data_IF_029949960145
#
_entry.id   IF_029949960145
#
_cell.length_a   1.000
_cell.length_b   1.000
_cell.length_c   1.000
_cell.angle_alpha   90.00
_cell.angle_beta   90.00
_cell.angle_gamma   90.00
#
_symmetry.space_group_name_H-M   'P 1'
#
loop_
_entity.id
_entity.type
_entity.pdbx_description
1 polymer ?
#
# COMPACT_ATOMS: atom_id res chain seq x y z
N UNK A 1 -23.60 -18.88 -34.72
CA UNK A 1 -24.95 -17.58 -34.97
C UNK A 1 -23.84 -16.79 -35.68
N UNK A 2 -24.46 -15.55 -36.91
CA UNK A 2 -23.87 -14.69 -37.03
C UNK A 2 -23.65 -13.67 -35.94
N UNK A 3 -22.25 -12.82 -36.35
CA UNK A 3 -22.01 -11.59 -35.03
C UNK A 3 -22.69 -10.75 -35.04
N UNK A 4 -23.25 -10.56 -33.65
CA UNK A 4 -24.58 -9.40 -33.84
C UNK A 4 -23.95 -8.35 -33.25
N UNK A 5 -24.32 -6.93 -33.79
CA UNK A 5 -24.35 -5.67 -32.52
C UNK A 5 -25.15 -5.23 -31.61
N UNK A 6 -25.06 -5.27 -30.31
CA UNK A 6 -26.01 -4.95 -29.35
C UNK A 6 -25.74 -3.65 -29.11
N UNK A 7 -26.76 -2.72 -28.56
CA UNK A 7 -26.26 -1.62 -27.54
C UNK A 7 -26.40 -1.87 -25.95
N UNK A 8 -24.83 -1.32 -25.48
CA UNK A 8 -25.12 -1.51 -24.18
C UNK A 8 -25.56 -1.32 -23.05
N UNK A 9 -26.32 -2.36 -22.23
CA UNK A 9 -27.87 -1.42 -21.67
C UNK A 9 -27.08 -0.42 -20.71
N UNK A 10 -25.68 -0.58 -19.86
CA UNK A 10 -25.48 0.40 -19.00
C UNK A 10 -24.34 1.51 -19.91
N UNK A 11 -24.12 1.69 -20.48
CA UNK A 11 -23.24 2.95 -21.29
C UNK A 11 -23.74 3.65 -22.72
N UNK A 12 -24.67 2.93 -23.01
CA UNK A 12 -25.73 2.91 -24.62
C UNK A 12 -24.78 3.08 -25.64
N UNK A 13 -23.63 2.81 -25.70
CA UNK A 13 -22.52 2.18 -26.68
C UNK A 13 -22.88 1.05 -27.24
N UNK A 14 -22.57 0.77 -28.77
CA UNK A 14 -22.62 -0.18 -29.53
C UNK A 14 -21.81 -1.18 -28.90
N UNK A 15 -21.67 -2.49 -29.17
CA UNK A 15 -20.81 -3.52 -29.48
C UNK A 15 -21.19 -5.05 -29.59
N UNK A 16 -20.27 -5.51 -30.55
CA UNK A 16 -20.00 -6.88 -31.12
C UNK A 16 -20.15 -7.73 -30.56
N UNK A 17 -20.82 -8.86 -30.38
CA UNK A 17 -20.52 -10.36 -30.60
C UNK A 17 -20.32 -11.39 -31.67
N UNK A 18 -19.29 -11.28 -31.53
CA UNK A 18 -18.83 -12.33 -32.55
C UNK A 18 -19.37 -14.03 -32.43
N UNK A 19 -19.22 -13.72 -33.72
CA UNK A 19 -19.77 -15.28 -34.09
C UNK A 19 -19.66 -16.76 -33.27
N UNK A 20 -17.97 -16.61 -32.84
CA UNK A 20 -17.26 -17.96 -32.44
C UNK A 20 -17.67 -17.52 -30.85
N UNK A 21 -17.78 -16.35 -30.01
CA UNK A 21 -18.70 -15.91 -28.83
C UNK A 21 -19.56 -16.49 -28.63
N UNK A 22 -20.58 -16.70 -29.52
CA UNK A 22 -22.46 -17.59 -29.06
C UNK A 22 -21.76 -18.49 -28.97
N UNK A 23 -20.96 -19.49 -29.65
CA UNK A 23 -20.39 -20.76 -29.75
C UNK A 23 -19.86 -21.27 -28.12
N UNK A 24 -19.38 -20.04 -27.63
CA UNK A 24 -18.91 -20.34 -26.26
C UNK A 24 -20.15 -20.03 -25.29
N UNK A 25 -20.86 -19.13 -25.34
CA UNK A 25 -21.90 -19.29 -24.42
C UNK A 25 -23.01 -20.48 -24.30
N UNK A 26 -22.95 -20.72 -25.38
CA UNK A 26 -23.84 -22.08 -25.64
C UNK A 26 -23.20 -23.42 -24.86
N UNK A 27 -21.83 -23.42 -24.75
CA UNK A 27 -21.19 -24.32 -24.51
C UNK A 27 -20.80 -24.26 -22.89
N UNK A 28 -21.40 -23.14 -22.43
CA UNK A 28 -21.34 -23.30 -21.08
C UNK A 28 -22.67 -23.03 -20.50
N UNK A 29 -23.56 -23.01 -21.63
CA UNK A 29 -24.90 -22.71 -21.22
C UNK A 29 -25.38 -21.28 -20.38
N UNK A 30 -24.96 -20.56 -21.02
CA UNK A 30 -25.14 -19.14 -20.75
C UNK A 30 -26.05 -18.34 -21.41
N UNK A 31 -26.52 -17.17 -21.06
CA UNK A 31 -27.00 -16.33 -22.15
C UNK A 31 -25.81 -14.81 -22.74
N UNK A 32 -26.33 -15.00 -23.83
CA UNK A 32 -25.04 -14.03 -24.49
C UNK A 32 -24.98 -12.58 -23.99
N UNK A 33 -24.22 -11.91 -23.46
CA UNK A 33 -24.14 -10.28 -22.50
C UNK A 33 -25.02 -9.35 -23.34
N UNK A 34 -25.37 -8.39 -22.52
CA UNK A 34 -25.91 -7.56 -22.56
C UNK A 34 -25.45 -6.06 -22.28
N UNK A 35 -24.14 -6.30 -21.72
CA UNK A 35 -23.42 -5.13 -21.53
C UNK A 35 -21.76 -5.59 -22.30
N UNK A 36 -21.49 -4.53 -22.58
CA UNK A 36 -19.95 -4.39 -23.35
C UNK A 36 -18.88 -4.70 -22.10
N UNK A 37 -17.84 -5.08 -22.97
CA UNK A 37 -16.57 -5.94 -22.00
C UNK A 37 -16.08 -4.88 -21.58
N UNK A 38 -16.21 -3.47 -21.38
CA UNK A 38 -15.86 -2.65 -20.61
C UNK A 38 -16.71 -1.90 -19.16
N UNK A 39 -18.14 -1.99 -19.84
CA UNK A 39 -19.01 -2.70 -18.30
C UNK A 39 -19.36 -3.21 -17.66
N UNK A 40 -18.58 -4.69 -18.40
CA UNK A 40 -18.44 -6.03 -17.51
C UNK A 40 -17.58 -5.92 -17.09
N UNK A 41 -16.06 -4.94 -16.95
CA UNK A 41 -15.10 -5.36 -16.33
C UNK A 41 -15.08 -4.34 -15.02
N UNK A 42 -15.99 -2.80 -15.55
CA UNK A 42 -16.27 -1.97 -14.33
C UNK A 42 -17.16 -2.50 -13.15
N UNK A 43 -18.22 -3.72 -13.90
CA UNK A 43 -19.15 -4.30 -12.36
C UNK A 43 -18.28 -5.35 -12.16
N UNK A 44 -17.55 -6.32 -12.54
CA UNK A 44 -15.85 -6.98 -11.75
C UNK A 44 -15.15 -5.60 -10.58
N UNK A 45 -14.39 -5.04 -10.93
CA UNK A 45 -13.57 -3.89 -10.33
C UNK A 45 -14.31 -3.30 -9.13
N UNK A 46 -15.90 -3.30 -9.53
CA UNK A 46 -16.45 -2.41 -8.48
C UNK A 46 -16.59 -3.13 -6.77
N UNK A 47 -16.39 -4.55 -6.86
CA UNK A 47 -16.27 -5.34 -5.50
C UNK A 47 -15.07 -5.61 -4.94
N UNK A 48 -13.63 -5.09 -5.82
CA UNK A 48 -12.26 -4.88 -5.04
C UNK A 48 -11.99 -3.86 -4.91
N UNK A 49 -11.95 -3.12 -3.83
CA UNK A 49 -11.11 -2.48 -3.37
C UNK A 49 -9.80 -2.82 -3.15
N UNK A 50 -8.60 -2.26 -3.98
CA UNK A 50 -7.32 -2.90 -3.55
C UNK A 50 -6.66 -2.07 -2.90
N UNK A 51 -6.27 -0.31 -2.83
CA UNK A 51 -5.61 0.31 -1.87
C UNK A 51 -6.07 1.70 -1.30
N UNK A 52 -7.68 1.71 -1.00
CA UNK A 52 -8.49 2.55 -0.89
C UNK A 52 -8.75 2.40 0.47
N UNK A 53 -8.57 3.05 1.80
CA UNK A 53 -9.02 3.36 3.23
C UNK A 53 -9.96 4.18 3.31
N UNK A 54 -11.35 3.92 3.22
CA UNK A 54 -12.37 4.93 3.58
C UNK A 54 -12.76 5.12 5.12
N UNK A 55 -12.85 6.17 5.30
CA UNK A 55 -12.94 6.68 7.07
C UNK A 55 -14.77 6.73 7.25
N UNK A 56 -15.03 5.17 7.94
CA UNK A 56 -16.37 4.80 8.11
C UNK A 56 -16.66 4.93 9.41
N UNK A 57 -18.13 4.56 9.96
CA UNK A 57 -18.93 4.64 10.94
C UNK A 57 -18.90 2.62 11.69
N UNK A 58 -18.02 2.80 12.93
CA UNK A 58 -18.53 1.29 13.13
C UNK A 58 -20.05 1.11 13.47
N UNK A 59 -20.38 -0.11 13.38
CA UNK A 59 -21.69 -0.65 13.24
C UNK A 59 -22.22 -0.61 14.79
N UNK A 60 -21.72 -0.84 15.53
CA UNK A 60 -21.67 -1.11 16.91
C UNK A 60 -21.35 -0.02 17.74
N UNK A 61 -20.04 0.60 17.92
CA UNK A 61 -19.83 1.57 18.59
C UNK A 61 -20.28 2.95 18.12
N UNK A 62 -20.30 2.96 17.01
CA UNK A 62 -20.64 4.57 16.33
C UNK A 62 -18.97 5.19 16.32
N UNK A 63 -18.14 4.47 16.33
CA UNK A 63 -16.44 5.07 16.43
C UNK A 63 -16.31 5.46 15.07
N UNK A 64 -15.07 6.04 14.79
CA UNK A 64 -14.61 6.17 13.07
C UNK A 64 -13.84 5.16 13.39
N UNK A 65 -13.75 4.67 12.01
CA UNK A 65 -12.87 3.28 11.43
C UNK A 65 -12.74 3.11 10.41
N UNK A 66 -11.72 2.40 10.15
CA UNK A 66 -11.62 2.31 8.46
C UNK A 66 -11.91 1.14 7.72
N UNK A 67 -12.39 1.31 6.57
CA UNK A 67 -13.00 0.20 5.59
C UNK A 67 -12.21 0.20 4.63
N UNK A 68 -12.60 -0.78 3.70
CA UNK A 68 -12.08 -1.33 2.43
C UNK A 68 -13.45 -0.38 1.34
N UNK A 69 -14.54 -0.50 2.22
CA UNK A 69 -16.26 0.03 1.82
C UNK A 69 -16.16 1.24 2.44
N UNK A 70 -16.86 2.00 0.93
CA UNK A 70 -17.82 3.35 0.85
C UNK A 70 -18.78 3.26 1.82
N UNK A 71 -19.04 4.17 2.61
CA UNK A 71 -20.21 4.79 3.86
C UNK A 71 -21.73 4.85 2.34
N UNK A 72 -21.47 5.09 1.56
CA UNK A 72 -22.29 5.08 0.50
C UNK A 72 -22.73 3.78 -0.22
N UNK A 73 -22.04 2.24 0.44
CA UNK A 73 -22.12 0.87 0.41
C UNK A 73 -23.21 0.46 1.18
N UNK A 74 -23.06 0.94 2.17
CA UNK A 74 -24.34 0.67 3.25
C UNK A 74 -24.19 -0.26 4.13
N UNK A 75 -22.61 -1.30 3.69
CA UNK A 75 -21.84 -1.99 4.80
C UNK A 75 -21.76 -1.90 6.30
N UNK A 76 -22.29 -2.57 7.40
CA UNK A 76 -21.95 -2.55 8.29
C UNK A 76 -20.85 -3.01 8.51
N UNK A 77 -19.87 -2.34 8.98
CA UNK A 77 -18.30 -2.37 9.19
C UNK A 77 -18.11 -2.25 10.46
N UNK A 78 -17.95 -3.72 10.73
CA UNK A 78 -16.85 -3.65 12.33
C UNK A 78 -15.49 -3.43 13.23
N UNK A 79 -15.12 -3.48 13.86
CA UNK A 79 -13.70 -3.77 14.68
C UNK A 79 -13.16 -4.84 14.44
N UNK A 80 -12.27 -5.18 14.13
CA UNK A 80 -11.41 -6.48 14.45
C UNK A 80 -11.55 -7.44 15.65
N UNK A 81 -11.42 -6.85 16.95
CA UNK A 81 -11.70 -6.92 18.53
C UNK A 81 -13.08 -7.57 18.57
N UNK A 82 -14.08 -7.15 17.72
CA UNK A 82 -15.46 -7.10 17.51
C UNK A 82 -15.90 -8.33 17.25
N UNK A 83 -14.91 -8.47 15.63
CA UNK A 83 -15.47 -9.68 14.56
C UNK A 83 -14.96 -10.79 15.40
N UNK A 84 -13.74 -10.71 16.01
CA UNK A 84 -13.26 -11.86 16.57
C UNK A 84 -13.76 -12.32 18.14
N UNK A 85 -14.93 -11.76 18.59
CA UNK A 85 -15.22 -12.22 20.10
C UNK A 85 -16.74 -12.55 19.91
N UNK A 86 -17.25 -12.44 21.15
CA UNK A 86 -18.58 -12.74 21.33
C UNK A 86 -20.13 -11.67 20.66
N UNK A 87 -19.10 -10.57 20.43
CA UNK A 87 -20.53 -9.31 20.39
C UNK A 87 -21.16 -9.36 19.13
N UNK A 88 -20.83 -10.35 18.04
CA UNK A 88 -21.49 -10.75 17.34
C UNK A 88 -21.64 -12.51 16.84
N UNK A 89 -23.29 -12.31 16.59
CA UNK A 89 -23.81 -14.03 16.80
C UNK A 89 -24.24 -13.42 15.28
N UNK A 90 -23.73 -14.48 14.44
CA UNK A 90 -23.73 -14.35 12.75
C UNK A 90 -25.23 -15.13 12.60
N UNK A 91 -25.58 -16.13 13.59
CA UNK A 91 -26.97 -16.97 13.24
C UNK A 91 -28.29 -16.35 13.54
N UNK A 92 -28.12 -15.21 14.04
CA UNK A 92 -29.29 -14.04 14.11
C UNK A 92 -29.44 -13.56 12.91
N UNK A 93 -28.77 -13.29 11.48
CA UNK A 93 -29.00 -12.93 10.24
C UNK A 93 -29.51 -13.87 9.50
N UNK A 94 -29.23 -15.09 10.14
CA UNK A 94 -30.29 -16.25 9.21
C UNK A 94 -31.75 -16.23 8.67
N UNK A 95 -32.02 -16.51 7.96
CA UNK A 95 -33.50 -16.06 6.80
C UNK A 95 -33.88 -16.86 6.14
N UNK A 96 -35.05 -17.36 6.58
CA UNK A 96 -35.57 -18.63 5.47
C UNK A 96 -35.44 -18.09 3.88
N UNK A 97 -35.55 -19.29 3.18
CA UNK A 97 -35.47 -18.95 1.57
C UNK A 97 -36.73 -18.48 1.41
N UNK A 98 -36.90 -17.23 0.36
CA UNK A 98 -38.46 -16.76 0.31
C UNK A 98 -38.45 -17.31 -1.32
N UNK A 99 -39.81 -17.95 -1.61
CA UNK A 99 -39.57 -18.08 -3.47
C UNK A 99 -40.45 -17.72 -4.86
N UNK A 100 -40.68 -16.04 -3.46
CA UNK A 100 -41.42 -15.23 -3.99
C UNK A 100 -40.75 -13.79 -4.41
N UNK A 101 -39.03 -14.35 -4.61
CA UNK A 101 -38.18 -12.75 -4.37
C UNK A 101 -37.07 -14.04 -5.25
N UNK A 102 -37.02 -13.61 -5.89
CA UNK A 102 -35.16 -13.83 -6.77
C UNK A 102 -34.23 -13.82 -5.72
N UNK A 103 -33.34 -15.09 -6.22
CA UNK A 103 -32.14 -15.45 -5.07
C UNK A 103 -30.90 -14.30 -4.94
N UNK A 104 -30.93 -13.13 -6.32
CA UNK A 104 -29.82 -12.17 -6.28
C UNK A 104 -30.17 -11.23 -5.15
N UNK A 105 -32.08 -10.85 -5.48
CA UNK A 105 -32.27 -9.60 -4.24
C UNK A 105 -32.25 -10.13 -2.79
N UNK A 106 -32.63 -11.80 -2.46
CA UNK A 106 -32.56 -11.60 -1.02
C UNK A 106 -30.90 -11.43 -0.57
N UNK A 107 -29.92 -12.07 -1.46
CA UNK A 107 -28.25 -12.27 -1.64
C UNK A 107 -28.67 -10.63 -1.02
N UNK A 108 -28.60 -9.70 -1.86
CA UNK A 108 -28.06 -8.64 -1.86
C UNK A 108 -28.42 -7.88 -0.32
N UNK A 109 -30.19 -8.30 0.20
CA UNK A 109 -30.79 -7.84 0.83
C UNK A 109 -29.75 -8.19 2.36
N UNK A 110 -29.34 -9.81 2.60
CA UNK A 110 -28.68 -9.99 3.53
C UNK A 110 -27.10 -9.60 3.49
N UNK A 111 -26.26 -9.28 2.75
CA UNK A 111 -25.28 -8.59 2.24
C UNK A 111 -25.33 -7.38 2.55
N UNK A 112 -26.43 -6.57 3.06
CA UNK A 112 -26.27 -5.07 3.23
C UNK A 112 -26.68 -5.43 4.81
N UNK A 113 -27.57 -6.44 5.81
CA UNK A 113 -27.34 -6.62 7.20
C UNK A 113 -26.58 -7.08 7.71
N UNK A 114 -26.03 -8.34 7.17
CA UNK A 114 -24.87 -9.46 7.68
C UNK A 114 -23.69 -8.27 8.47
N UNK A 115 -23.46 -7.43 9.31
CA UNK A 115 -21.88 -7.04 9.79
C UNK A 115 -20.56 -7.57 8.94
N UNK A 116 -19.52 -6.92 8.75
CA UNK A 116 -18.49 -7.68 7.83
C UNK A 116 -17.16 -6.64 8.38
N UNK A 117 -16.20 -7.53 8.36
CA UNK A 117 -14.86 -7.01 8.92
C UNK A 117 -14.45 -6.40 7.88
N UNK A 118 -13.84 -4.88 8.11
CA UNK A 118 -13.85 -4.25 6.59
C UNK A 118 -12.47 -4.69 5.77
N UNK A 119 -11.60 -4.55 7.03
CA UNK A 119 -9.90 -4.64 6.25
C UNK A 119 -9.48 -5.86 6.20
N UNK A 120 -10.34 -7.01 6.45
CA UNK A 120 -9.62 -8.50 6.44
C UNK A 120 -8.28 -8.52 6.52
N UNK A 121 -7.94 -8.68 7.67
CA UNK A 121 -6.85 -9.04 8.39
C UNK A 121 -6.60 -9.78 9.28
N UNK A 122 -5.25 -10.44 9.68
CA UNK A 122 -5.46 -12.08 10.11
C UNK A 122 -3.98 -11.63 10.91
N UNK A 123 -3.43 -12.06 12.33
CA UNK A 123 -1.96 -12.22 12.59
C UNK A 123 -1.40 -10.79 12.87
N UNK A 124 -1.85 -10.21 12.31
CA UNK A 124 -1.07 -8.50 12.21
C UNK A 124 -0.15 -8.41 13.75
N UNK A 125 1.24 -7.66 13.74
CA UNK A 125 2.01 -7.31 14.67
C UNK A 125 2.01 -5.50 14.21
N UNK A 126 1.75 -4.50 15.05
CA UNK A 126 2.18 -3.59 14.70
C UNK A 126 1.90 -3.12 13.47
N UNK A 127 0.96 -3.39 12.40
CA UNK A 127 1.31 -3.50 11.35
C UNK A 127 -0.33 -2.37 10.89
N UNK A 128 -0.24 -1.03 11.47
CA UNK A 128 -2.09 -0.23 11.04
C UNK A 128 -2.03 0.18 9.30
N UNK A 129 -2.73 0.42 9.15
CA UNK A 129 -3.66 0.72 8.02
C UNK A 129 -3.59 -0.39 6.68
N UNK A 130 -3.04 -1.83 7.22
CA UNK A 130 -3.34 -2.47 6.30
C UNK A 130 -4.56 -3.33 5.81
N UNK A 131 -4.68 -3.74 4.48
CA UNK A 131 -6.12 -4.56 4.08
C UNK A 131 -5.91 -5.55 3.80
N UNK A 132 -6.83 -6.59 3.37
CA UNK A 132 -6.48 -7.67 2.91
C UNK A 132 -5.41 -8.92 3.03
N UNK A 133 -4.58 -8.83 4.49
CA UNK A 133 -3.16 -8.80 4.40
C UNK A 133 -3.48 -10.01 6.19
N UNK A 134 -2.16 -10.85 5.88
CA UNK A 134 -2.06 -12.33 6.86
C UNK A 134 -0.99 -11.88 7.30
N UNK A 135 -0.85 -12.01 8.41
CA UNK A 135 0.56 -11.95 9.32
C UNK A 135 1.96 -11.11 8.82
N UNK A 136 1.69 -9.80 8.62
CA UNK A 136 2.29 -8.63 9.15
C UNK A 136 3.17 -8.12 9.94
N UNK A 137 4.09 -7.86 10.45
CA UNK A 137 4.85 -7.52 10.95
C UNK A 137 5.39 -6.58 10.98
N UNK A 138 5.21 -5.28 11.51
CA UNK A 138 5.87 -3.68 11.61
C UNK A 138 5.46 -3.40 9.69
N UNK A 139 4.19 -3.19 9.64
CA UNK A 139 4.10 -2.59 7.95
C UNK A 139 2.81 -1.72 8.57
N UNK A 140 3.14 -0.53 7.06
CA UNK A 140 2.43 0.13 6.98
C UNK A 140 1.62 0.74 5.95
N UNK A 141 0.63 1.04 5.67
CA UNK A 141 -0.22 0.87 4.21
C UNK A 141 0.10 -0.38 3.34
N UNK A 142 -0.14 -1.63 3.63
CA UNK A 142 -0.06 -2.56 2.92
C UNK A 142 -1.11 -3.05 2.41
N UNK A 143 -1.12 -3.82 1.41
CA UNK A 143 -2.60 -3.97 0.76
C UNK A 143 -2.39 -5.31 0.26
N UNK A 144 -3.33 -6.64 0.33
CA UNK A 144 -2.94 -7.60 -0.55
C UNK A 144 -2.02 -8.58 -0.20
N UNK A 145 -1.30 -8.39 0.82
CA UNK A 145 -0.07 -8.93 1.12
C UNK A 145 0.20 -9.72 2.79
N UNK A 146 1.01 -11.02 2.39
CA UNK A 146 0.61 -12.20 3.39
C UNK A 146 2.61 -12.31 4.12
N UNK A 147 2.66 -12.37 5.15
CA UNK A 147 3.87 -12.52 5.64
C UNK A 147 5.05 -11.73 5.65
N UNK A 148 4.98 -9.85 5.61
CA UNK A 148 5.84 -9.21 5.25
C UNK A 148 6.00 -8.79 6.53
N UNK A 149 7.67 -8.38 6.65
CA UNK A 149 7.96 -7.50 7.72
C UNK A 149 8.65 -6.22 7.31
N UNK A 150 8.53 -5.14 8.00
CA UNK A 150 9.16 -3.71 7.95
C UNK A 150 8.67 -3.17 6.52
N UNK A 151 7.97 -3.63 6.11
CA UNK A 151 7.23 -3.07 4.48
C UNK A 151 6.67 -1.81 4.67
N UNK A 152 6.54 -0.66 3.64
CA UNK A 152 5.83 0.45 3.69
C UNK A 152 5.14 0.63 2.02
N UNK A 153 3.86 1.39 1.74
CA UNK A 153 3.14 1.16 0.57
C UNK A 153 2.93 0.11 -0.19
N UNK A 154 2.93 -1.23 0.23
CA UNK A 154 3.39 -2.50 -0.97
C UNK A 154 1.99 -2.83 -1.10
N UNK A 155 1.99 -3.12 -2.41
CA UNK A 155 0.45 -4.50 -2.54
C UNK A 155 1.25 -5.39 -3.08
N UNK A 156 0.02 -6.40 -2.52
CA UNK A 156 1.15 -7.75 -3.29
C UNK A 156 2.38 -8.33 -2.71
N UNK A 157 2.54 -7.83 -1.52
CA UNK A 157 3.95 -8.13 -0.55
C UNK A 157 4.05 -9.57 0.15
N UNK A 158 4.50 -9.95 -0.46
CA UNK A 158 4.61 -11.68 -0.04
C UNK A 158 5.93 -11.68 0.70
N UNK A 159 5.85 -12.56 1.52
CA UNK A 159 6.97 -13.18 2.16
C UNK A 159 8.36 -11.79 1.91
N UNK A 160 8.12 -11.03 2.02
CA UNK A 160 9.12 -10.07 1.96
C UNK A 160 9.73 -9.13 3.15
N UNK A 161 10.79 -8.23 3.08
CA UNK A 161 11.52 -8.04 4.11
C UNK A 161 12.10 -6.64 4.07
N UNK A 162 11.97 -5.43 5.02
CA UNK A 162 12.29 -4.70 4.54
C UNK A 162 12.35 -3.37 3.09
N UNK A 163 11.11 -3.94 2.73
CA UNK A 163 11.14 -3.14 1.53
C UNK A 163 10.32 -2.25 1.21
N UNK A 164 10.27 -0.61 0.34
CA UNK A 164 9.59 0.21 0.25
C UNK A 164 9.08 0.12 -0.75
N UNK A 165 8.16 1.28 -1.26
CA UNK A 165 7.18 1.45 -2.13
C UNK A 165 7.38 0.96 -3.61
N UNK A 166 6.83 -0.99 -3.43
CA UNK A 166 6.68 -1.65 -4.26
C UNK A 166 5.64 -1.87 -4.57
N UNK A 167 5.07 -2.49 -5.43
CA UNK A 167 3.61 -2.66 -6.06
C UNK A 167 3.47 -3.97 -6.44
N UNK A 168 4.10 -4.73 -6.14
CA UNK A 168 4.60 -6.48 -6.01
C UNK A 168 5.37 -7.20 -5.63
N UNK A 169 5.51 -8.12 -4.65
CA UNK A 169 7.32 -8.34 -4.82
C UNK A 169 7.01 -9.63 -3.89
N UNK A 170 7.14 -10.74 -3.90
CA UNK A 170 7.93 -12.11 -3.73
C UNK A 170 8.63 -12.44 -3.09
N UNK A 171 9.12 -12.53 -1.93
CA UNK A 171 10.37 -13.44 -1.27
C UNK A 171 11.42 -12.35 -1.91
N UNK A 172 11.17 -11.32 -1.43
CA UNK A 172 12.18 -10.25 -1.54
C UNK A 172 12.76 -9.26 0.00
N UNK A 173 14.46 -9.32 -0.15
CA UNK A 173 14.77 -8.83 1.21
C UNK A 173 15.46 -7.35 0.53
N UNK A 174 15.94 -6.38 1.29
CA UNK A 174 16.55 -5.20 1.16
C UNK A 174 16.45 -4.36 0.01
N UNK A 175 15.15 -4.98 -1.22
CA UNK A 175 15.03 -3.88 -1.87
C UNK A 175 14.20 -2.39 -2.02
N UNK A 176 14.41 -1.46 -2.87
CA UNK A 176 13.79 -0.44 -2.61
C UNK A 176 13.86 -0.08 -4.00
N UNK A 177 12.17 0.77 -4.52
CA UNK A 177 12.19 1.06 -5.48
C UNK A 177 11.80 0.15 -6.50
N UNK A 178 11.16 -0.67 -6.41
CA UNK A 178 11.39 -2.10 -6.76
C UNK A 178 9.78 -2.50 -7.55
N UNK A 179 9.37 -2.87 -8.77
CA UNK A 179 8.23 -3.25 -9.60
C UNK A 179 8.66 -4.51 -9.77
N UNK A 180 7.52 -4.92 -9.74
CA UNK A 180 7.63 -7.12 -10.33
C UNK A 180 8.94 -7.39 -10.16
N UNK A 181 8.57 -8.17 -8.44
CA UNK A 181 9.77 -8.78 -8.26
C UNK A 181 9.48 -10.13 -7.52
N UNK A 182 10.31 -10.91 -7.97
CA UNK A 182 10.87 -12.18 -7.01
C UNK A 182 11.55 -12.79 -7.32
N UNK A 183 11.99 -13.48 -5.87
CA UNK A 183 13.28 -13.94 -5.28
C UNK A 183 14.34 -13.38 -5.19
N UNK A 184 14.14 -12.06 -4.78
CA UNK A 184 15.75 -10.68 -5.04
C UNK A 184 15.98 -10.30 -4.01
N UNK A 185 17.24 -10.17 -4.07
CA UNK A 185 18.01 -9.81 -2.04
C UNK A 185 19.24 -8.24 -2.93
N UNK A 186 19.02 -7.62 -1.95
CA UNK A 186 19.89 -6.29 -1.97
C UNK A 186 19.34 -5.87 -3.33
N UNK A 187 18.64 -5.32 -4.23
CA UNK A 187 18.12 -4.84 -5.51
C UNK A 187 17.44 -3.45 -5.38
N UNK A 188 17.85 -2.54 -6.11
CA UNK A 188 17.64 -1.09 -5.80
C UNK A 188 17.05 -0.61 -7.30
N UNK A 189 16.28 0.44 -7.40
CA UNK A 189 15.74 0.66 -8.94
C UNK A 189 15.58 -0.31 -9.69
N UNK A 190 14.85 -1.42 -9.51
CA UNK A 190 14.70 -2.36 -10.73
C UNK A 190 13.34 -2.64 -10.93
N UNK A 191 13.08 -3.17 -12.08
CA UNK A 191 11.87 -3.77 -13.05
C UNK A 191 11.75 -5.08 -12.99
N UNK A 192 10.78 -5.29 -13.06
CA UNK A 192 10.24 -6.85 -13.81
C UNK A 192 11.56 -8.05 -13.91
N UNK A 193 12.18 -8.15 -12.81
CA UNK A 193 13.50 -9.00 -12.63
C UNK A 193 12.74 -10.23 -11.24
N UNK A 194 13.83 -11.10 -11.66
CA UNK A 194 13.20 -12.16 -10.89
C UNK A 194 14.45 -13.06 -10.73
N UNK A 195 14.64 -13.81 -9.40
CA UNK A 195 16.20 -14.95 -8.81
C UNK A 195 17.53 -14.10 -9.26
N UNK A 196 17.18 -13.03 -8.68
CA UNK A 196 18.36 -12.31 -8.69
C UNK A 196 18.94 -11.08 -7.58
N UNK A 197 20.44 -11.39 -7.66
CA UNK A 197 20.56 -10.03 -6.34
C UNK A 197 21.77 -9.32 -6.60
N UNK A 198 21.96 -8.31 -5.60
CA UNK A 198 22.94 -7.00 -6.02
C UNK A 198 22.21 -6.33 -7.40
N UNK A 199 21.38 -6.25 -7.60
CA UNK A 199 20.83 -5.12 -8.93
C UNK A 199 20.92 -3.98 -8.68
N UNK A 200 21.21 -3.09 -9.44
CA UNK A 200 21.10 -1.47 -9.29
C UNK A 200 20.81 -0.85 -11.14
N UNK A 201 19.47 -0.16 -10.92
CA UNK A 201 19.12 0.01 -12.15
C UNK A 201 19.45 -0.85 -13.29
N UNK A 202 18.46 -1.84 -13.10
CA UNK A 202 17.76 -2.71 -13.86
C UNK A 202 16.74 -3.44 -14.31
N UNK A 203 16.77 -3.87 -15.73
CA UNK A 203 15.28 -3.91 -15.99
C UNK A 203 15.09 -5.13 -16.66
N UNK A 204 13.41 -6.07 -16.29
CA UNK A 204 14.13 -7.53 -17.00
C UNK A 204 15.17 -8.37 -17.19
N UNK A 205 15.94 -8.43 -15.93
CA UNK A 205 17.25 -9.62 -15.79
C UNK A 205 16.83 -10.92 -14.59
N UNK A 206 16.84 -12.07 -15.26
CA UNK A 206 16.35 -13.00 -14.50
C UNK A 206 17.68 -13.38 -14.53
N UNK A 207 17.15 -14.66 -12.96
CA UNK A 207 18.73 -15.02 -12.41
C UNK A 207 20.37 -14.50 -12.40
N UNK A 208 20.27 -13.18 -12.61
CA UNK A 208 21.26 -12.07 -12.20
C UNK A 208 21.70 -12.14 -11.36
N UNK A 209 23.01 -11.84 -11.10
CA UNK A 209 23.66 -11.62 -9.87
C UNK A 209 24.95 -10.09 -10.11
N UNK A 210 25.08 -9.58 -9.10
CA UNK A 210 25.94 -8.66 -9.46
C UNK A 210 26.09 -8.17 -11.15
N UNK A 211 24.33 -7.12 -11.12
CA UNK A 211 24.49 -6.14 -12.55
C UNK A 211 24.22 -4.93 -12.37
N UNK A 212 24.47 -3.88 -12.86
CA UNK A 212 24.54 -2.23 -12.74
C UNK A 212 23.87 -2.03 -14.46
N UNK A 213 22.90 -1.00 -14.14
CA UNK A 213 22.51 -1.01 -15.45
C UNK A 213 21.98 -1.56 -16.62
N UNK A 214 21.28 -2.89 -16.37
CA UNK A 214 21.00 -3.85 -17.08
C UNK A 214 19.97 -4.39 -17.61
N UNK A 215 19.66 -4.61 -18.68
CA UNK A 215 18.56 -4.84 -19.18
C UNK A 215 18.18 -6.11 -20.19
N UNK A 216 17.15 -7.39 -19.96
CA UNK A 216 16.71 -8.31 -20.23
C UNK A 216 18.42 -9.48 -20.46
N UNK A 217 18.62 -9.08 -19.29
CA UNK A 217 19.72 -10.27 -19.24
C UNK A 217 19.44 -11.55 -18.39
N UNK A 218 19.89 -12.48 -18.65
CA UNK A 218 19.69 -14.08 -18.15
C UNK A 218 20.81 -14.70 -17.76
N UNK A 219 20.73 -15.12 -16.27
CA UNK A 219 21.52 -16.25 -15.79
C UNK A 219 22.84 -15.49 -15.72
N UNK A 220 23.21 -14.14 -15.68
CA UNK A 220 24.25 -13.13 -15.59
C UNK A 220 25.00 -12.90 -14.63
N UNK A 221 26.46 -12.59 -14.95
CA UNK A 221 26.91 -12.02 -13.79
C UNK A 221 27.77 -10.80 -14.19
N UNK A 222 28.30 -10.09 -13.23
CA UNK A 222 29.27 -8.95 -13.36
C UNK A 222 28.97 -7.88 -14.64
N UNK A 223 27.95 -8.00 -15.54
CA UNK A 223 27.31 -6.64 -15.63
C UNK A 223 27.16 -5.57 -15.72
N UNK A 224 27.62 -4.56 -16.47
CA UNK A 224 27.57 -2.94 -16.65
C UNK A 224 26.86 -2.73 -17.52
N UNK A 225 25.60 -2.34 -17.99
CA UNK A 225 24.80 -2.21 -19.65
C UNK A 225 25.17 -2.69 -20.21
N UNK A 226 24.64 -4.17 -20.21
CA UNK A 226 24.85 -5.57 -20.75
C UNK A 226 26.51 -5.82 -21.10
N UNK A 227 27.26 -5.58 -20.90
CA UNK A 227 28.74 -5.57 -20.87
C UNK A 227 28.97 -6.52 -19.71
N UNK A 228 29.37 -7.78 -19.84
CA UNK A 228 30.30 -8.67 -19.06
C UNK A 228 31.33 -8.10 -19.10
N UNK A 229 31.85 -8.22 -17.54
CA UNK A 229 33.51 -7.78 -17.72
C UNK A 229 33.70 -8.90 -16.09
N UNK A 230 34.87 -9.10 -15.84
CA UNK A 230 35.65 -9.88 -15.12
C UNK A 230 35.32 -9.26 -13.51
N UNK A 231 34.92 -10.26 -12.71
CA UNK A 231 35.13 -9.93 -11.13
C UNK A 231 35.06 -8.27 -10.45
N UNK A 232 37.26 -8.67 -10.87
CA UNK A 232 37.49 -7.80 -10.16
C UNK A 232 37.61 -6.53 -10.88
N UNK A 233 36.87 -6.19 -12.30
CA UNK A 233 36.63 -4.98 -13.05
C UNK A 233 35.56 -4.50 -12.40
N UNK A 234 34.29 -5.28 -12.45
CA UNK A 234 32.98 -5.22 -12.29
C UNK A 234 32.93 -4.68 -10.74
N UNK A 235 33.47 -4.95 -9.85
CA UNK A 235 33.81 -4.30 -8.69
C UNK A 235 34.77 -3.03 -8.93
N UNK A 236 35.55 -2.86 -9.10
CA UNK A 236 36.64 -1.48 -9.29
C UNK A 236 35.71 -0.26 -10.05
N UNK A 237 34.89 -0.68 -11.25
CA UNK A 237 33.85 0.16 -12.13
C UNK A 237 32.20 0.36 -11.07
N UNK A 238 31.90 -0.52 -10.05
CA UNK A 238 30.73 -0.28 -9.39
C UNK A 238 31.45 0.55 -8.47
N UNK A 239 32.56 0.34 -7.50
CA UNK A 239 32.62 1.40 -6.94
C UNK A 239 33.20 2.85 -6.53
N UNK A 240 33.67 2.84 -8.63
CA UNK A 240 33.75 4.10 -8.70
C UNK A 240 32.52 4.44 -9.03
N UNK A 241 31.94 3.94 -9.82
CA UNK A 241 30.59 4.29 -10.16
C UNK A 241 29.56 5.67 -8.53
N UNK A 242 29.73 4.21 -7.66
CA UNK A 242 29.29 4.52 -6.11
C UNK A 242 29.45 5.61 -5.70
N UNK A 243 31.57 6.02 -5.57
CA UNK A 243 31.91 7.36 -5.32
C UNK A 243 31.03 8.43 -6.44
N UNK A 244 31.18 8.07 -7.42
CA UNK A 244 30.56 9.41 -8.26
C UNK A 244 29.29 9.68 -8.03
N UNK A 245 28.60 8.69 -7.77
CA UNK A 245 26.90 9.05 -7.37
C UNK A 245 26.73 9.56 -5.40
N UNK A 246 28.11 9.58 -4.83
CA UNK A 246 28.42 9.60 -3.53
C UNK A 246 29.00 11.51 -3.60
N UNK A 247 30.17 11.87 -4.63
CA UNK A 247 30.47 13.01 -4.60
C UNK A 247 29.85 13.63 -5.44
N UNK A 248 29.44 13.83 -6.50
CA UNK A 248 28.18 14.56 -7.64
C UNK A 248 27.08 14.55 -7.05
N UNK A 249 27.08 15.71 -5.89
CA UNK A 249 25.52 16.23 -5.81
C UNK A 249 24.92 16.71 -7.46
N UNK A 250 24.21 16.36 -8.50
CA UNK A 250 23.68 16.58 -9.66
C UNK A 250 23.15 17.77 -9.01
N UNK A 251 23.34 18.95 -9.41
CA UNK A 251 22.49 20.52 -9.52
C UNK A 251 21.25 20.07 -10.68
N UNK A 252 20.39 19.64 -10.18
CA UNK A 252 19.38 19.90 -11.48
C UNK A 252 19.53 21.29 -12.07
N UNK A 253 19.78 21.45 -13.05
CA UNK A 253 20.49 22.56 -13.64
C UNK A 253 19.20 23.63 -14.05
N UNK A 254 18.26 23.07 -14.04
CA UNK A 254 16.62 23.43 -13.99
C UNK A 254 16.13 24.04 -12.84
N UNK A 255 16.50 23.12 -11.98
CA UNK A 255 15.55 23.52 -10.39
C UNK A 255 16.67 24.05 -9.36
N UNK A 256 18.08 23.79 -9.80
CA UNK A 256 19.18 24.53 -8.61
C UNK A 256 19.10 23.91 -7.45
N UNK A 257 18.60 22.46 -7.47
CA UNK A 257 18.19 21.70 -6.08
C UNK A 257 19.40 20.92 -6.26
N UNK A 258 20.33 20.91 -4.87
CA UNK A 258 21.85 20.18 -4.78
C UNK A 258 20.87 18.50 -4.03
N UNK A 259 21.27 17.62 -5.42
CA UNK A 259 21.80 16.49 -5.06
C UNK A 259 22.61 15.94 -3.73
N UNK A 260 21.75 14.83 -3.27
CA UNK A 260 22.06 14.60 -1.84
C UNK A 260 24.04 13.96 -1.63
N UNK A 261 24.79 14.28 -1.00
CA UNK A 261 26.15 14.11 -0.80
C UNK A 261 26.38 12.78 0.07
N UNK A 262 25.34 12.17 0.03
CA UNK A 262 26.01 10.65 0.94
C UNK A 262 25.44 9.48 0.09
N UNK A 263 26.46 8.34 0.18
CA UNK A 263 26.35 7.14 -0.86
C UNK A 263 24.42 6.66 -0.17
N UNK A 264 24.27 6.10 -1.81
CA UNK A 264 22.93 5.56 -1.96
C UNK A 264 22.47 4.73 -0.26
N UNK A 265 23.57 3.54 0.21
CA UNK A 265 23.62 3.07 1.36
C UNK A 265 23.97 3.80 2.43
N UNK A 266 24.18 4.74 2.83
CA UNK A 266 24.27 5.89 3.69
C UNK A 266 23.27 6.86 3.93
N UNK A 267 22.51 6.79 2.52
CA UNK A 267 21.06 7.38 1.99
C UNK A 267 19.88 6.99 2.00
N UNK A 268 19.93 5.79 2.53
CA UNK A 268 18.98 4.57 2.53
C UNK A 268 19.57 4.47 4.56
N UNK A 269 20.13 4.04 4.85
CA UNK A 269 20.74 3.67 6.32
C UNK A 269 19.64 5.14 7.18
N UNK A 270 20.70 6.47 6.53
CA UNK A 270 19.51 7.69 7.06
C UNK A 270 18.19 8.11 6.58
N UNK A 271 17.64 8.13 5.83
CA UNK A 271 15.94 7.89 5.87
C UNK A 271 15.54 6.50 6.42
N UNK A 272 15.83 5.34 6.31
CA UNK A 272 15.79 4.69 7.37
C UNK A 272 15.73 5.05 9.18
N UNK A 273 16.63 6.01 9.54
CA UNK A 273 16.53 6.61 10.54
C UNK A 273 16.02 7.72 10.92
N UNK A 274 15.88 8.46 10.18
CA UNK A 274 14.66 9.74 9.81
C UNK A 274 13.45 9.28 9.92
N UNK A 275 13.00 8.35 9.25
CA UNK A 275 11.88 7.95 9.23
C UNK A 275 11.17 7.66 10.67
N UNK A 276 10.20 8.27 10.98
CA UNK A 276 8.93 8.15 11.87
C UNK A 276 8.84 6.08 12.18
N UNK A 277 9.52 5.91 13.30
CA UNK A 277 9.62 4.76 13.53
C UNK A 277 7.82 3.73 13.86
N UNK A 278 7.97 2.89 13.20
CA UNK A 278 6.10 2.07 12.76
C UNK A 278 5.92 1.47 14.83
N UNK A 279 6.65 1.99 15.54
CA UNK A 279 6.14 1.68 16.96
C UNK A 279 5.50 3.08 17.09
N UNK A 280 4.54 2.70 17.83
CA UNK A 280 3.74 4.20 18.65
C UNK A 280 3.91 4.13 20.00
N UNK A 281 3.70 5.19 20.40
CA UNK A 281 4.17 5.83 21.70
C UNK A 281 2.74 6.88 22.07
N UNK A 282 2.35 6.34 23.30
CA UNK A 282 1.52 7.62 23.97
C UNK A 282 2.76 9.06 24.28
N UNK A 283 2.05 9.95 23.79
CA UNK A 283 2.75 11.29 23.87
C UNK A 283 1.95 12.32 24.37
N UNK A 284 1.81 13.48 24.88
CA UNK A 284 1.76 14.43 25.70
C UNK A 284 1.84 15.63 24.55
N UNK A 285 1.01 16.39 24.49
CA UNK A 285 0.92 17.73 23.70
C UNK A 285 1.45 18.57 24.24
N UNK A 286 2.82 18.75 23.12
CA UNK A 286 4.20 19.62 23.98
C UNK A 286 3.58 21.36 23.87
N UNK A 287 2.20 21.61 23.45
CA UNK A 287 2.01 22.98 23.30
C UNK A 287 1.77 23.38 25.23
N UNK A 288 2.52 25.35 25.21
CA UNK A 288 2.25 25.48 26.41
C UNK A 288 1.70 26.86 26.47
N UNK A 289 0.80 27.27 25.24
CA UNK A 289 0.40 28.80 24.71
C UNK A 289 1.03 29.30 23.90
N UNK A 290 1.68 30.42 24.00
CA UNK A 290 3.40 31.11 23.91
C UNK A 290 3.79 30.34 22.95
N UNK A 291 4.52 29.41 23.50
CA UNK A 291 5.45 28.66 23.31
C UNK A 291 5.56 26.66 23.64
N UNK A 292 6.28 26.17 22.87
CA UNK A 292 6.00 24.56 23.27
C UNK A 292 6.51 24.48 24.58
N UNK A 293 6.17 23.25 25.14
CA UNK A 293 7.36 22.73 26.46
C UNK A 293 8.64 23.15 26.86
N UNK A 294 9.08 22.78 25.77
CA UNK A 294 11.43 22.61 25.64
C UNK A 294 11.00 24.32 25.68
N UNK A 295 10.47 25.45 25.02
CA UNK A 295 10.72 26.75 24.87
C UNK A 295 11.55 26.91 23.76
N UNK A 296 11.51 25.96 22.53
CA UNK A 296 12.20 25.74 21.59
C UNK A 296 12.00 26.75 20.22
N UNK A 297 10.15 26.34 20.35
CA UNK A 297 9.88 26.84 19.70
C UNK A 297 8.45 28.07 19.85
N UNK A 298 8.51 28.87 19.32
CA UNK A 298 7.40 30.15 19.90
C UNK A 298 6.46 30.20 18.73
N UNK A 299 5.01 29.54 19.20
CA UNK A 299 4.03 29.74 18.84
C UNK A 299 3.73 30.61 18.35
N UNK A 300 2.92 30.79 16.80
CA UNK A 300 2.46 31.88 16.27
C UNK A 300 1.37 32.46 16.37
N UNK A 301 0.17 31.87 17.18
CA UNK A 301 -0.92 32.01 17.33
C UNK A 301 -1.32 31.85 18.56
N UNK A 302 -2.68 32.18 19.63
CA UNK A 302 -2.92 32.00 20.79
C UNK A 302 -3.80 31.03 20.65
N UNK A 303 -3.44 29.97 21.29
CA UNK A 303 -4.00 28.72 21.15
C UNK A 303 -5.59 28.49 22.23
N UNK A 304 -6.28 27.75 22.04
CA UNK A 304 -7.57 27.55 22.48
C UNK A 304 -7.50 27.57 24.16
N UNK A 305 -6.41 27.07 24.65
CA UNK A 305 -5.45 26.47 25.37
C UNK A 305 -5.04 27.57 26.78
N UNK A 306 -5.44 28.92 25.95
CA UNK A 306 -4.20 30.03 26.11
C UNK A 306 -2.86 30.05 26.70
N UNK A 307 -2.77 29.91 27.92
CA UNK A 307 -1.06 30.31 28.20
C UNK A 307 -0.87 28.90 29.07
N UNK A 308 -1.60 28.13 29.35
CA UNK A 308 -1.95 26.93 30.04
C UNK A 308 -0.91 25.80 29.23
N UNK A 309 -1.08 24.69 29.62
CA UNK A 309 -0.16 23.33 28.99
C UNK A 309 -1.76 22.76 28.02
N UNK A 310 -1.60 22.08 27.03
CA UNK A 310 -2.68 21.60 26.24
C UNK A 310 -3.07 20.02 27.12
N UNK A 311 -1.73 19.31 27.35
CA UNK A 311 -1.79 18.04 27.95
C UNK A 311 -2.92 17.11 27.25
N UNK A 312 -3.38 17.25 25.72
CA UNK A 312 -3.95 16.40 25.05
C UNK A 312 -2.78 14.58 24.64
N UNK A 313 -3.66 14.05 25.17
CA UNK A 313 -2.59 12.24 24.99
C UNK A 313 -3.27 12.01 23.49
N UNK A 314 -2.07 11.15 22.88
CA UNK A 314 -2.24 10.83 21.49
C UNK A 314 -0.68 9.88 21.15
N UNK A 315 -1.00 8.89 20.25
CA UNK A 315 -0.13 8.05 19.78
C UNK A 315 0.38 8.13 18.91
N UNK A 316 2.03 8.65 18.76
CA UNK A 316 2.98 9.19 17.35
C UNK A 316 4.08 7.98 17.02
N UNK A 317 4.41 7.79 16.02
CA UNK A 317 5.86 7.19 16.12
C UNK A 317 6.99 7.63 16.71
N UNK A 318 7.09 8.93 17.06
CA UNK A 318 7.74 9.75 17.65
C UNK A 318 8.72 9.05 19.40
N UNK A 319 9.65 8.60 19.85
CA UNK A 319 9.53 8.00 20.84
C UNK A 319 9.78 9.37 22.16
N UNK A 320 9.29 8.91 23.50
CA UNK A 320 9.20 9.74 24.44
C UNK A 320 10.74 10.81 24.71
N UNK A 321 11.53 9.86 24.00
CA UNK A 321 13.15 10.67 24.01
C UNK A 321 13.71 10.96 23.14
N UNK A 322 12.55 11.54 21.77
CA UNK A 322 13.29 12.17 20.88
C UNK A 322 13.07 13.62 20.95
N UNK A 323 13.71 14.23 20.27
CA UNK A 323 13.97 15.98 20.36
C UNK A 323 12.84 16.50 19.81
N UNK A 324 12.06 16.44 18.79
CA UNK A 324 10.79 16.52 17.92
C UNK A 324 9.97 16.96 18.65
N UNK A 325 9.68 18.22 18.51
CA UNK A 325 8.22 18.86 19.60
C UNK A 325 7.26 18.13 18.79
N UNK A 326 5.81 17.98 19.83
CA UNK A 326 4.61 17.02 18.90
C UNK A 326 3.50 17.64 19.50
N UNK A 327 3.10 18.13 18.48
CA UNK A 327 1.62 18.38 19.28
C UNK A 327 0.27 17.94 18.67
N UNK A 328 -0.94 18.28 19.65
CA UNK A 328 -1.89 17.15 18.91
C UNK A 328 -2.55 18.28 17.76
N UNK A 329 -3.48 17.14 16.91
CA UNK A 329 -4.01 17.61 15.64
C UNK A 329 -4.65 19.13 15.75
N UNK A 330 -5.41 19.52 17.23
CA UNK A 330 -6.13 20.78 17.07
C UNK A 330 -5.11 21.85 17.16
N UNK A 331 -3.96 21.74 18.07
CA UNK A 331 -2.96 22.62 18.37
C UNK A 331 -2.20 23.24 17.19
N UNK A 332 -2.13 21.88 16.56
CA UNK A 332 -0.47 21.60 15.09
C UNK A 332 -1.40 22.49 14.32
N UNK A 333 -2.75 22.14 13.78
CA UNK A 333 -3.52 23.19 13.17
C UNK A 333 -3.74 24.12 12.75
N UNK A 334 -3.72 25.05 14.29
CA UNK A 334 -3.96 26.27 14.44
C UNK A 334 -2.73 27.02 13.67
N UNK A 335 -1.41 26.30 13.93
CA UNK A 335 -0.22 27.13 14.07
C UNK A 335 -0.20 26.70 12.24
N UNK A 336 -0.48 25.99 11.50
CA UNK A 336 -0.15 26.02 10.30
C UNK A 336 -1.46 26.33 9.42
N UNK A 337 -2.51 26.85 9.44
CA UNK A 337 -3.63 27.10 9.25
C UNK A 337 -4.55 28.09 9.53
#
# INVERSE_FOLDING_TARGET
>A
MNSETRNCQNCKQDFTIDSEDFNFYEKIKVPPPTFCSLCRLERRAVYRNERKLFKVKDFLTGKDIFSLYPAEGGKKSVTQEEWFSDALDNIEYGRNYDFSKSFSEQLFELDKEVPIFPLRVEFMVNSPYCANATALKNCYLCFNSNNAENCMYGNATDFSKDCVDNSHINHCERCYECFWMENCYQCYFIIMSADSHNLWFCRDCMGCNDCFGCVNLRKSSYCIFNKQYTKNEYFKIVERIKLYMDEMPFVDKKENILLPILCHDCRFERRIKDRLKMQLYERTCMCAGKMDKTGIYKNTIKHFHGDELCGEKFKIGYNPDSKEIVYCEKCYQQEVY
#
